data_IF_584091597255
#
_entry.id   IF_584091597255
#
_cell.length_a   1.000
_cell.length_b   1.000
_cell.length_c   1.000
_cell.angle_alpha   90.00
_cell.angle_beta   90.00
_cell.angle_gamma   90.00
#
_symmetry.space_group_name_H-M   'P 1'
#
loop_
_entity.id
_entity.type
_entity.pdbx_description
1 polymer ?
#
# COMPACT_ATOMS: atom_id res chain seq x y z
N UNK A 1 13.43 19.98 8.22
CA UNK A 1 12.40 19.70 9.18
C UNK A 1 12.02 20.61 10.38
N UNK A 2 10.96 21.11 10.90
CA UNK A 2 11.17 22.13 11.96
C UNK A 2 10.26 20.87 13.17
N UNK A 3 10.71 21.31 14.25
CA UNK A 3 9.81 21.19 15.71
C UNK A 3 8.50 20.37 15.28
N UNK A 4 7.50 20.99 14.96
CA UNK A 4 6.35 21.15 15.24
C UNK A 4 5.48 20.01 13.89
N UNK A 5 6.51 19.67 12.32
CA UNK A 5 6.86 18.48 11.86
C UNK A 5 7.22 17.16 12.30
N UNK A 6 7.98 17.13 13.29
CA UNK A 6 8.72 16.39 13.73
C UNK A 6 7.47 15.80 15.02
N UNK A 7 7.19 16.53 15.61
CA UNK A 7 5.93 16.08 16.95
C UNK A 7 4.59 15.81 16.06
N UNK A 8 4.03 16.56 15.01
CA UNK A 8 3.13 15.70 14.36
C UNK A 8 3.12 14.37 13.38
N UNK A 9 4.02 14.42 12.55
CA UNK A 9 4.81 12.93 12.56
C UNK A 9 4.90 11.94 13.27
N UNK A 10 5.36 12.44 15.07
CA UNK A 10 5.85 11.03 16.05
C UNK A 10 4.43 11.11 16.62
N UNK A 11 3.24 12.10 16.48
CA UNK A 11 1.92 12.17 17.35
C UNK A 11 1.04 11.25 16.48
N UNK A 12 1.21 11.14 15.74
CA UNK A 12 0.37 10.72 14.14
C UNK A 12 0.99 9.06 14.21
N UNK A 13 1.93 8.90 14.44
CA UNK A 13 2.59 7.18 14.44
C UNK A 13 2.05 6.82 15.56
N UNK A 14 1.46 7.09 16.85
CA UNK A 14 1.84 7.11 18.01
C UNK A 14 0.64 6.69 18.69
N UNK A 15 -0.37 6.84 17.87
CA UNK A 15 -2.04 6.87 18.32
C UNK A 15 -2.60 5.47 17.91
N UNK A 16 -3.31 4.81 19.42
CA UNK A 16 -3.63 3.29 19.33
C UNK A 16 -5.30 3.70 18.53
N UNK A 17 -5.40 4.27 17.32
CA UNK A 17 -6.64 4.90 16.88
C UNK A 17 -6.82 3.28 15.75
N UNK A 18 -7.93 3.38 15.66
CA UNK A 18 -8.74 2.59 14.50
C UNK A 18 -8.54 3.15 13.23
N UNK A 19 -8.31 2.49 12.21
CA UNK A 19 -8.42 2.98 10.54
C UNK A 19 -9.61 3.57 10.51
N UNK A 20 -9.42 4.65 9.56
CA UNK A 20 -10.93 5.91 9.32
C UNK A 20 -11.73 4.80 7.99
N UNK A 21 -13.15 4.90 8.10
CA UNK A 21 -13.44 4.19 7.57
C UNK A 21 -14.24 4.52 6.08
N UNK A 22 -13.52 3.67 5.25
CA UNK A 22 -13.65 4.22 3.67
C UNK A 22 -15.20 3.44 2.86
N UNK A 23 -15.68 4.04 2.44
CA UNK A 23 -17.26 3.61 1.60
C UNK A 23 -16.58 2.51 1.15
N UNK A 24 -17.28 1.07 0.59
CA UNK A 24 -16.87 0.23 0.00
C UNK A 24 -16.60 0.42 -1.36
N UNK A 25 -17.07 1.49 -2.53
CA UNK A 25 -16.63 2.27 -3.68
C UNK A 25 -15.50 2.46 -3.62
N UNK A 26 -14.70 3.65 -2.85
CA UNK A 26 -13.65 4.31 -2.06
C UNK A 26 -12.83 3.19 -2.09
N UNK A 27 -12.87 1.92 -0.92
CA UNK A 27 -11.93 0.57 -1.40
C UNK A 27 -11.82 0.07 -2.57
N UNK A 28 -12.61 -0.33 -3.27
CA UNK A 28 -12.55 -0.87 -4.25
C UNK A 28 -11.37 -0.04 -5.22
N UNK A 29 -11.23 1.27 -5.15
CA UNK A 29 -10.79 2.11 -6.24
C UNK A 29 -9.05 2.68 -5.10
N UNK A 30 -8.95 1.59 -3.82
CA UNK A 30 -7.76 2.05 -3.11
C UNK A 30 -6.60 1.30 -3.26
N UNK A 31 -5.80 1.44 -3.54
CA UNK A 31 -4.34 0.07 -3.63
C UNK A 31 -2.94 0.96 -2.37
N UNK A 32 -3.20 -0.61 -1.88
CA UNK A 32 -2.65 -0.39 -0.77
C UNK A 32 -1.26 -1.20 -0.59
N UNK A 33 -0.08 -0.37 -0.95
CA UNK A 33 0.83 -1.20 -1.62
C UNK A 33 2.08 -1.63 -0.47
N UNK A 34 2.19 -2.91 -0.63
CA UNK A 34 3.77 -3.15 0.40
C UNK A 34 4.86 -3.48 -0.14
N UNK A 35 6.01 -3.45 0.42
CA UNK A 35 7.16 -4.69 0.42
C UNK A 35 7.34 -5.80 1.01
N UNK A 36 7.61 -6.70 0.64
CA UNK A 36 7.38 -8.30 1.26
C UNK A 36 8.69 -7.93 2.65
N UNK A 37 9.63 -7.28 2.17
CA UNK A 37 10.81 -7.06 3.68
C UNK A 37 10.57 -5.93 4.34
N UNK A 38 9.53 -4.85 3.91
CA UNK A 38 9.50 -3.86 4.39
C UNK A 38 8.85 -4.76 5.81
N UNK A 39 9.31 -3.61 6.91
CA UNK A 39 9.34 -3.77 8.42
C UNK A 39 7.77 -3.36 8.64
N UNK A 40 6.93 -2.52 7.98
CA UNK A 40 5.70 -2.29 8.01
C UNK A 40 4.72 -3.42 7.32
N UNK A 41 5.10 -4.52 6.57
CA UNK A 41 4.59 -5.55 5.95
C UNK A 41 3.54 -6.54 7.11
N UNK A 42 4.11 -6.33 7.95
CA UNK A 42 3.59 -6.77 9.77
C UNK A 42 2.03 -6.30 9.78
N UNK A 43 1.77 -5.06 9.13
CA UNK A 43 0.33 -4.56 9.48
C UNK A 43 -0.51 -5.04 8.20
N UNK A 44 -0.29 -5.50 6.99
CA UNK A 44 -1.03 -6.28 5.86
C UNK A 44 -2.50 -6.33 6.14
N UNK A 45 -1.92 -7.17 7.45
CA UNK A 45 -3.15 -8.47 7.95
C UNK A 45 -4.35 -7.21 7.83
N UNK A 46 -3.76 -6.38 9.09
CA UNK A 46 -4.67 -5.37 10.06
C UNK A 46 -5.58 -4.91 8.62
N UNK A 47 -4.79 -4.00 7.65
CA UNK A 47 -4.76 -3.56 6.93
C UNK A 47 -6.40 -3.85 5.72
N UNK A 48 -6.24 -5.51 5.50
CA UNK A 48 -6.63 -6.47 4.52
C UNK A 48 -8.25 -6.88 5.46
N UNK A 49 -8.06 -7.10 6.48
CA UNK A 49 -9.24 -7.16 7.54
C UNK A 49 -9.91 -5.80 7.49
N UNK A 50 -9.41 -4.70 7.38
CA UNK A 50 -10.86 -3.52 7.66
C UNK A 50 -10.95 -3.14 6.37
N UNK A 51 -10.16 -2.76 5.06
CA UNK A 51 -10.82 -2.43 3.96
C UNK A 51 -10.81 -3.59 3.08
N UNK A 52 -11.71 -4.85 3.51
CA UNK A 52 -12.19 -5.93 2.56
C UNK A 52 -12.35 -5.77 1.41
N UNK A 53 -12.40 -4.70 1.00
CA UNK A 53 -12.66 -4.30 -0.59
C UNK A 53 -12.08 -3.40 -1.17
N UNK A 54 -10.53 -3.39 -0.77
CA UNK A 54 -8.97 -2.87 -0.56
C UNK A 54 -8.89 -3.86 -1.92
N UNK A 55 -7.54 -3.25 -2.33
CA UNK A 55 -6.53 -4.09 -3.54
C UNK A 55 -5.24 -3.95 -2.49
N UNK A 56 -4.64 -5.06 -2.16
CA UNK A 56 -3.10 -4.80 -1.65
C UNK A 56 -2.14 -5.75 -2.47
N UNK A 57 -1.28 -4.92 -3.72
CA UNK A 57 -0.17 -5.62 -4.21
C UNK A 57 1.14 -5.65 -3.27
N UNK A 58 1.64 -6.70 -3.27
CA UNK A 58 2.96 -6.81 -2.73
C UNK A 58 4.30 -7.38 -3.52
N UNK A 59 5.25 -6.47 -3.80
CA UNK A 59 6.40 -6.46 -4.28
C UNK A 59 7.40 -7.43 -3.95
N UNK A 60 7.44 -8.64 -4.14
CA UNK A 60 8.48 -9.46 -3.25
C UNK A 60 9.68 -9.16 -3.26
N UNK A 61 10.61 -9.16 -2.18
CA UNK A 61 12.21 -8.53 -2.21
C UNK A 61 12.47 -7.51 -2.20
N UNK A 62 10.76 -6.38 -2.16
CA UNK A 62 11.55 -4.95 -2.03
C UNK A 62 10.98 -4.58 -0.46
N UNK A 63 11.70 -3.16 -0.37
CA UNK A 63 11.73 -2.66 0.82
C UNK A 63 10.95 -1.24 0.83
N UNK A 64 10.75 -0.43 1.59
CA UNK A 64 9.88 0.85 1.41
C UNK A 64 9.84 1.50 0.16
N UNK A 65 8.95 2.03 -0.96
CA UNK A 65 9.39 2.45 -2.07
C UNK A 65 10.33 1.63 -3.12
N UNK A 66 11.30 1.25 -2.66
CA UNK A 66 12.32 0.38 -3.25
C UNK A 66 11.91 0.31 -4.61
N UNK A 67 10.98 -0.07 -4.95
CA UNK A 67 9.74 -0.43 -6.44
C UNK A 67 10.25 0.71 -7.13
N UNK A 68 9.22 1.71 -6.82
CA UNK A 68 9.25 2.84 -6.74
C UNK A 68 10.77 3.53 -7.57
N UNK A 69 11.89 4.10 -6.59
CA UNK A 69 12.73 4.42 -7.00
C UNK A 69 13.97 3.46 -8.28
N UNK A 70 13.66 2.13 -8.16
CA UNK A 70 14.62 1.36 -8.82
C UNK A 70 14.11 1.50 -10.11
N UNK A 71 12.34 1.45 -10.45
CA UNK A 71 12.03 0.93 -11.74
C UNK A 71 10.66 2.28 -11.59
N UNK A 72 10.98 3.72 -12.09
CA UNK A 72 10.12 4.43 -11.72
C UNK A 72 9.34 4.90 -12.97
N UNK A 73 9.89 4.26 -14.35
CA UNK A 73 8.58 4.08 -15.04
C UNK A 73 7.88 3.08 -15.47
N UNK A 74 8.44 1.61 -14.50
CA UNK A 74 7.79 0.47 -14.40
C UNK A 74 6.16 0.58 -13.48
N UNK A 75 6.96 1.04 -12.32
CA UNK A 75 5.50 2.10 -11.32
C UNK A 75 4.80 2.76 -12.15
N UNK A 76 5.02 4.14 -12.73
CA UNK A 76 4.36 5.04 -13.76
C UNK A 76 3.21 3.42 -14.79
N UNK A 77 3.75 3.28 -15.15
CA UNK A 77 3.02 2.35 -16.03
C UNK A 77 2.11 1.51 -15.33
N UNK A 78 2.53 0.92 -14.19
CA UNK A 78 1.19 0.45 -13.39
C UNK A 78 0.52 1.22 -12.95
N UNK A 79 0.19 2.60 -12.60
CA UNK A 79 -0.41 3.28 -12.21
C UNK A 79 -1.46 3.71 -13.00
N UNK A 80 -0.65 4.10 -14.27
CA UNK A 80 -1.51 3.79 -15.86
C UNK A 80 -2.54 2.81 -15.50
N UNK A 81 -2.34 2.08 -16.21
CA UNK A 81 -2.84 0.27 -15.74
C UNK A 81 -4.24 0.67 -14.96
N UNK A 82 -3.71 1.01 -13.54
CA UNK A 82 -4.94 1.62 -12.55
C UNK A 82 -5.93 1.87 -12.89
N UNK A 83 -5.34 3.18 -13.44
CA UNK A 83 -5.94 4.72 -13.82
C UNK A 83 -7.03 4.01 -15.01
N UNK A 84 -6.47 3.67 -15.78
CA UNK A 84 -7.29 3.04 -16.90
C UNK A 84 -8.35 2.11 -17.05
N UNK A 85 -7.93 1.16 -16.17
CA UNK A 85 -8.31 -0.16 -16.25
C UNK A 85 -9.13 -0.68 -14.21
N UNK A 86 -8.94 0.44 -14.12
CA UNK A 86 -9.21 -0.28 -12.09
C UNK A 86 -8.44 -1.68 -11.82
N UNK A 87 -7.76 -1.79 -12.11
CA UNK A 87 -7.04 -3.19 -12.03
C UNK A 87 -5.48 -3.20 -11.72
N UNK A 88 -4.51 -3.83 -10.88
CA UNK A 88 -3.45 -4.18 -11.62
C UNK A 88 -3.26 -4.90 -12.69
N UNK A 89 -1.75 -4.16 -13.44
CA UNK A 89 -1.75 -5.13 -14.31
C UNK A 89 -1.06 -6.66 -13.38
N UNK A 90 -0.43 -7.67 -14.50
CA UNK A 90 -0.18 -8.57 -14.02
C UNK A 90 1.49 -7.84 -14.15
N UNK A 91 2.23 -8.04 -12.59
CA UNK A 91 3.16 -8.14 -12.26
C UNK A 91 4.07 -9.32 -12.08
N UNK A 92 5.19 -9.70 -12.66
CA UNK A 92 5.65 -11.07 -13.04
C UNK A 92 6.36 -11.02 -11.13
N UNK A 93 6.82 -9.84 -10.24
CA UNK A 93 7.07 -10.21 -8.91
C UNK A 93 6.06 -9.67 -7.84
N UNK A 94 4.91 -9.23 -8.53
CA UNK A 94 3.23 -9.37 -7.55
C UNK A 94 2.79 -10.40 -7.21
N UNK A 95 2.88 -11.31 -6.25
CA UNK A 95 2.44 -12.77 -5.23
C UNK A 95 1.50 -12.02 -5.15
N UNK A 96 0.24 -12.63 -5.60
CA UNK A 96 -1.24 -12.18 -5.20
C UNK A 96 -1.49 -13.69 -4.02
N UNK A 97 -0.85 -12.62 -3.25
CA UNK A 97 -1.03 -13.47 -1.68
C UNK A 97 -2.55 -13.40 -1.41
N UNK A 98 -3.26 -14.04 -1.97
CA UNK A 98 -4.71 -14.64 -1.46
C UNK A 98 -4.44 -15.56 -0.23
N UNK A 99 -4.50 -14.73 1.21
CA UNK A 99 -4.40 -15.74 2.49
C UNK A 99 -5.45 -16.51 2.09
N UNK A 100 -6.00 -18.01 2.27
CA UNK A 100 -6.62 -19.23 2.56
C UNK A 100 -6.66 -18.51 4.35
#
# INVERSE_FOLDING_TARGET
MTYGNLRRQLTDSLEDKPFSELSEELQKHTFWEFGSIEEHFKYRNAVMQTYIYGNFPVFEGFNHMQYQIQNPEGFARMLETIIETDRLPELAFAMWYRGK
#
